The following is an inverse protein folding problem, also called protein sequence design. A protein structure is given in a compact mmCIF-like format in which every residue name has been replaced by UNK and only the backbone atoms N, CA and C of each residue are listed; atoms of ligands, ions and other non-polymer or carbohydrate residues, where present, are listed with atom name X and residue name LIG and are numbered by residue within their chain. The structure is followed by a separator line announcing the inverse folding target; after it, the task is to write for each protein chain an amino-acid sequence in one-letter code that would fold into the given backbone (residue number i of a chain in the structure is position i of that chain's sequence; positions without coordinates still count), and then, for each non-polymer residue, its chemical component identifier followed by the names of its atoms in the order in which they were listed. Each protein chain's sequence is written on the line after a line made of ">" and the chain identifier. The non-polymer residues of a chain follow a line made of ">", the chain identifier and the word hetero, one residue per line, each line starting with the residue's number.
data_IF_005092293450
#
_entry.id   IF_005092293450
#
_cell.length_a   1.000
_cell.length_b   1.000
_cell.length_c   1.000
_cell.angle_alpha   90.00
_cell.angle_beta   90.00
_cell.angle_gamma   90.00
#
_symmetry.space_group_name_H-M   'P 1'
#
loop_
_entity.id
_entity.type
_entity.pdbx_description
1 polymer ?
#
# COMPACT_ATOMS: atom_id res chain seq x y z
N UNK A 1 -12.48 3.19 -19.49
CA UNK A 1 -11.93 3.40 -21.34
C UNK A 1 -11.64 4.54 -21.32
N UNK A 2 -10.39 5.18 -21.22
CA UNK A 2 -10.03 6.15 -21.11
C UNK A 2 -8.46 6.71 -21.71
N UNK A 3 -7.97 5.74 -21.64
CA UNK A 3 -6.74 5.45 -22.73
C UNK A 3 -6.39 5.23 -23.57
N UNK A 4 -6.91 6.78 -24.51
CA UNK A 4 -6.55 7.24 -25.50
C UNK A 4 -5.59 7.69 -25.50
N UNK A 5 -4.62 7.76 -26.14
CA UNK A 5 -2.94 8.38 -26.45
C UNK A 5 -2.71 9.14 -25.05
N UNK A 6 -2.86 8.65 -24.16
CA UNK A 6 -2.11 8.79 -22.76
C UNK A 6 -0.78 8.58 -22.39
N UNK A 7 -0.23 9.55 -22.03
CA UNK A 7 1.45 9.38 -21.08
C UNK A 7 1.09 8.17 -20.37
N UNK A 8 2.22 7.33 -20.09
CA UNK A 8 2.21 5.87 -19.57
C UNK A 8 2.42 6.35 -17.86
N UNK A 9 2.52 7.40 -17.83
CA UNK A 9 3.35 7.68 -16.21
C UNK A 9 1.55 8.38 -15.84
N UNK A 10 0.70 8.87 -16.92
CA UNK A 10 -0.16 9.32 -16.42
C UNK A 10 -1.28 7.89 -16.34
N UNK A 11 -1.32 6.86 -16.56
CA UNK A 11 -1.93 5.50 -16.39
C UNK A 11 -1.80 5.24 -15.16
N UNK A 12 -0.16 5.05 -14.77
CA UNK A 12 0.26 4.85 -14.09
C UNK A 12 -0.50 5.69 -12.27
N UNK A 13 -0.11 6.73 -12.50
CA UNK A 13 -0.50 7.83 -11.65
C UNK A 13 -1.81 7.52 -10.77
N UNK A 14 -3.10 7.33 -12.27
CA UNK A 14 -4.27 7.17 -12.13
C UNK A 14 -4.45 5.88 -11.40
N UNK A 15 -3.83 4.81 -11.59
CA UNK A 15 -3.85 3.77 -10.64
C UNK A 15 -3.00 3.77 -9.70
N UNK A 16 -1.97 4.47 -9.29
CA UNK A 16 -1.76 4.46 -7.83
C UNK A 16 -2.63 5.35 -6.94
N UNK A 17 -3.01 6.28 -7.37
CA UNK A 17 -4.20 7.01 -6.99
C UNK A 17 -5.19 6.40 -6.31
N UNK A 18 -6.01 5.66 -7.70
CA UNK A 18 -7.24 4.66 -7.41
C UNK A 18 -6.62 3.54 -6.27
N UNK A 19 -5.62 2.70 -6.49
CA UNK A 19 -4.97 1.98 -5.40
C UNK A 19 -4.99 2.54 -3.97
N UNK A 20 -4.02 3.75 -3.76
CA UNK A 20 -3.78 4.46 -2.57
C UNK A 20 -5.23 4.60 -1.70
N UNK A 21 -6.21 4.98 -2.53
CA UNK A 21 -7.48 5.39 -1.92
C UNK A 21 -8.36 4.03 -1.57
N UNK A 22 -8.30 3.00 -2.39
CA UNK A 22 -8.91 2.10 -1.44
C UNK A 22 -8.24 1.12 -0.49
N UNK A 23 -6.82 1.29 -0.89
CA UNK A 23 -5.86 1.07 0.40
C UNK A 23 -6.05 1.30 1.93
N UNK A 24 -5.95 3.16 1.67
CA UNK A 24 -6.12 3.63 2.60
C UNK A 24 -7.12 3.77 3.28
N UNK A 25 -8.62 3.23 2.83
CA UNK A 25 -9.82 3.45 3.57
C UNK A 25 -10.10 2.09 3.94
N UNK A 26 -9.80 0.73 3.64
CA UNK A 26 -10.22 -0.61 3.69
C UNK A 26 -9.23 -1.43 4.58
N UNK A 27 -7.77 -0.74 4.50
CA UNK A 27 -7.00 -0.90 5.26
C UNK A 27 -6.70 -2.77 5.34
N UNK A 28 -6.40 -3.26 6.72
CA UNK A 28 -6.97 -4.99 7.09
C UNK A 28 -8.10 -5.57 6.55
N UNK A 29 -9.17 -5.07 6.01
CA UNK A 29 -10.11 -5.07 5.68
C UNK A 29 -10.31 -6.14 4.33
N UNK A 30 -9.15 -6.04 3.44
CA UNK A 30 -8.87 -5.70 2.12
C UNK A 30 -8.40 -7.55 1.43
N UNK A 31 -7.49 -7.85 3.15
CA UNK A 31 -7.28 -9.17 3.58
C UNK A 31 -7.90 -9.75 3.25
N UNK A 32 -8.74 -9.80 4.33
CA UNK A 32 -10.45 -11.05 4.28
C UNK A 32 -10.91 -10.95 3.52
N UNK A 33 -11.26 -10.12 1.53
CA UNK A 33 -11.86 -10.50 0.92
C UNK A 33 -11.09 -10.75 0.15
N UNK A 34 -11.25 -11.89 -0.30
CA UNK A 34 -10.29 -12.98 -1.52
C UNK A 34 -10.48 -12.44 -2.81
N UNK A 35 -11.65 -12.08 -3.26
CA UNK A 35 -12.38 -11.70 -4.54
C UNK A 35 -11.79 -10.19 -5.00
N UNK A 36 -11.60 -9.48 -3.49
CA UNK A 36 -10.96 -8.82 -3.90
C UNK A 36 -9.27 -8.16 -4.22
N UNK A 37 -8.86 -9.52 -3.61
CA UNK A 37 -7.31 -9.73 -3.88
C UNK A 37 -6.78 -10.03 -5.11
N UNK A 38 -8.00 -10.84 -5.51
CA UNK A 38 -7.89 -11.42 -7.10
C UNK A 38 -8.28 -10.46 -8.30
N UNK A 39 -9.01 -9.45 -7.92
CA UNK A 39 -9.11 -8.61 -8.70
C UNK A 39 -8.50 -7.67 -8.57
N UNK A 40 -7.81 -7.04 -8.12
CA UNK A 40 -6.48 -6.71 -7.67
C UNK A 40 -5.21 -6.77 -8.76
N UNK A 41 -5.07 -7.95 -8.23
CA UNK A 41 -4.09 -8.91 -9.18
C UNK A 41 -5.01 -8.75 -10.44
N UNK A 42 -5.74 -9.03 -10.88
CA UNK A 42 -6.35 -9.02 -12.36
C UNK A 42 -6.36 -7.46 -13.22
N UNK A 43 -6.49 -6.25 -11.89
CA UNK A 43 -6.21 -4.86 -12.54
C UNK A 43 -4.96 -4.60 -12.89
N UNK A 44 -4.33 -5.16 -12.08
CA UNK A 44 -2.49 -4.65 -11.84
C UNK A 44 -2.35 -5.07 -13.50
N UNK A 45 -2.35 -6.38 -13.48
CA UNK A 45 -1.76 -6.84 -14.77
C UNK A 45 -2.76 -6.68 -16.31
N UNK A 46 -3.78 -6.17 -15.96
CA UNK A 46 -4.38 -5.32 -17.11
C UNK A 46 -3.70 -3.79 -17.03
N UNK A 47 -3.59 -3.03 -15.85
CA UNK A 47 -2.52 -1.60 -16.52
C UNK A 47 -1.23 -2.14 -17.28
N UNK A 48 -0.53 -2.92 -16.83
CA UNK A 48 0.94 -3.34 -17.31
C UNK A 48 0.98 -4.04 -18.70
N UNK A 49 -0.03 -4.43 -18.95
CA UNK A 49 -0.46 -5.25 -20.26
C UNK A 49 -0.60 -3.51 -21.30
N UNK A 50 -2.17 -2.79 -21.05
CA UNK A 50 -2.23 -1.78 -21.47
C UNK A 50 -0.68 -1.21 -21.80
N UNK A 51 0.45 -1.02 -21.05
CA UNK A 51 1.51 -0.09 -21.39
C UNK A 51 2.14 -0.76 -22.50
N UNK A 52 2.79 -2.22 -22.40
CA UNK A 52 3.00 -3.02 -22.77
C UNK A 52 2.51 -2.60 -24.50
N UNK A 53 1.09 -3.14 -24.53
CA UNK A 53 0.57 -2.79 -26.08
C UNK A 53 0.84 -1.56 -26.48
N UNK A 54 1.05 -0.71 -25.51
CA UNK A 54 1.16 1.04 -26.16
C UNK A 54 2.59 1.27 -26.28
N UNK A 55 3.66 0.81 -26.15
CA UNK A 55 4.83 0.25 -26.40
C UNK A 55 5.08 -0.63 -28.01
N UNK A 56 4.05 -1.15 -27.91
CA UNK A 56 4.22 -2.63 -29.08
C UNK A 56 4.91 -3.17 -29.52
N UNK A 57 5.35 -3.96 -28.08
CA UNK A 57 5.82 -5.04 -27.90
C UNK A 57 5.14 -6.27 -27.10
N UNK A 58 4.75 -7.17 -28.15
CA UNK A 58 4.43 -8.76 -27.86
C UNK A 58 5.31 -9.63 -27.11
N UNK A 59 6.32 -9.32 -26.42
CA UNK A 59 7.01 -10.05 -25.69
C UNK A 59 7.62 -10.23 -24.55
N UNK A 60 7.11 -10.70 -23.47
CA UNK A 60 7.41 -11.05 -22.13
C UNK A 60 8.71 -10.14 -21.54
N UNK A 61 9.99 -10.47 -22.04
CA UNK A 61 11.17 -10.59 -21.57
C UNK A 61 11.54 -8.78 -22.34
N UNK A 62 10.84 -8.15 -22.75
CA UNK A 62 11.55 -6.94 -23.35
C UNK A 62 10.83 -6.26 -21.99
N UNK A 63 10.00 -6.38 -21.05
CA UNK A 63 9.43 -5.41 -19.83
C UNK A 63 9.96 -6.64 -18.91
N UNK A 64 10.98 -6.16 -18.13
CA UNK A 64 11.40 -6.27 -16.70
C UNK A 64 10.18 -5.71 -15.77
N UNK A 65 10.01 -6.56 -14.94
CA UNK A 65 9.08 -5.75 -13.55
C UNK A 65 10.20 -4.72 -13.12
N UNK A 66 11.23 -4.18 -13.35
CA UNK A 66 11.58 -2.89 -13.17
C UNK A 66 11.88 -1.44 -13.90
N UNK A 67 10.79 -1.46 -15.00
CA UNK A 67 10.27 -0.89 -15.68
C UNK A 67 9.31 -0.24 -15.35
N UNK A 68 8.27 -1.06 -14.54
CA UNK A 68 6.97 -0.67 -13.65
C UNK A 68 7.39 0.34 -12.55
N UNK A 69 8.05 -0.72 -11.67
CA UNK A 69 7.88 -0.22 -9.88
C UNK A 69 9.36 0.71 -9.91
N UNK A 70 10.11 0.73 -10.53
CA UNK A 70 10.98 1.42 -10.33
C UNK A 70 10.46 3.26 -9.90
N UNK A 71 11.11 3.54 -8.68
CA UNK A 71 10.74 5.00 -8.81
C UNK A 71 10.55 6.31 -9.77
N UNK A 72 9.88 7.03 -9.86
CA UNK A 72 10.02 8.07 -10.93
C UNK A 72 11.04 9.06 -11.31
N UNK A 73 11.58 9.24 -9.64
CA UNK A 73 12.77 10.03 -9.66
C UNK A 73 14.19 8.92 -10.44
N UNK A 74 14.29 7.86 -10.61
CA UNK A 74 15.42 7.05 -11.09
C UNK A 74 14.79 7.03 -12.89
N UNK A 75 14.26 7.83 -13.36
CA UNK A 75 13.37 7.19 -14.78
C UNK A 75 12.15 6.48 -15.37
N UNK A 76 11.67 5.70 -14.14
CA UNK A 76 10.81 4.76 -14.76
C UNK A 76 9.12 5.34 -14.23
N UNK A 77 8.23 4.41 -14.64
CA UNK A 77 6.85 4.63 -13.79
C UNK A 77 6.65 5.14 -12.19
N UNK A 78 7.15 4.11 -11.49
CA UNK A 78 6.79 4.32 -10.26
C UNK A 78 5.50 3.81 -10.25
N UNK A 79 5.17 2.85 -10.60
CA UNK A 79 3.84 1.71 -10.55
C UNK A 79 3.68 1.69 -8.76
N UNK A 80 2.67 1.35 -7.80
CA UNK A 80 2.52 0.50 -7.25
C UNK A 80 1.98 -0.80 -7.03
N UNK A 81 2.15 -1.76 -6.60
CA UNK A 81 2.04 -3.05 -6.62
C UNK A 81 1.20 -3.34 -5.39
N UNK A 82 0.27 -4.33 -5.71
CA UNK A 82 -0.68 -5.03 -4.82
C UNK A 82 -0.83 -6.64 -5.12
N UNK A 83 -0.59 -7.05 -6.14
CA UNK A 83 -0.26 -8.20 -6.98
C UNK A 83 0.59 -9.25 -6.69
N UNK A 84 1.50 -8.94 -5.92
CA UNK A 84 2.30 -10.09 -5.22
C UNK A 84 2.02 -10.11 -3.91
N UNK A 85 0.66 -10.78 -3.67
CA UNK A 85 0.16 -10.91 -2.13
C UNK A 85 -0.35 -12.56 -2.25
N UNK A 86 0.61 -13.08 -1.77
CA UNK A 86 0.62 -14.79 -1.46
C UNK A 86 -0.53 -14.65 -0.61
N UNK A 87 -1.82 -15.10 -1.29
CA UNK A 87 -2.84 -15.86 -0.81
C UNK A 87 -2.23 -16.97 -0.40
N UNK A 88 -2.72 -17.67 0.82
CA UNK A 88 -3.19 -18.82 1.08
C UNK A 88 -4.17 -19.78 0.56
N UNK A 89 -3.57 -20.81 -0.45
CA UNK A 89 -4.22 -21.42 -0.61
C UNK A 89 -5.07 -22.59 0.69
N UNK A 90 -4.49 -22.61 2.24
CA UNK A 90 -5.48 -23.49 2.98
C UNK A 90 -7.07 -22.41 2.97
N UNK A 91 -7.17 -20.95 2.64
CA UNK A 91 -8.01 -20.48 2.53
C UNK A 91 -9.14 -20.82 1.15
N UNK A 92 -8.87 -21.58 0.59
CA UNK A 92 -9.42 -22.45 -0.77
C UNK A 92 -9.81 -23.63 -0.32
N UNK A 93 -9.33 -24.72 0.39
CA UNK A 93 -9.99 -25.76 0.81
C UNK A 93 -11.33 -25.90 1.80
N UNK A 94 -11.70 -25.32 2.50
CA UNK A 94 -11.93 -25.49 3.84
C UNK A 94 -13.70 -23.96 3.66
N UNK A 95 -14.42 -24.89 3.54
CA UNK A 95 -15.77 -24.64 3.56
C UNK A 95 -16.08 -25.73 4.76
N UNK A 96 -15.09 -26.56 5.38
CA UNK A 96 -14.98 -27.26 6.42
C UNK A 96 -14.04 -27.31 7.30
N UNK A 97 -13.90 -26.81 8.22
CA UNK A 97 -13.37 -26.54 9.66
C UNK A 97 -12.24 -27.62 9.63
N UNK A 98 -10.80 -27.25 9.93
CA UNK A 98 -10.05 -27.41 11.18
C UNK A 98 -8.61 -26.91 11.12
N UNK A 99 -8.11 -26.73 11.82
CA UNK A 99 -6.77 -25.41 11.96
C UNK A 99 -6.00 -26.71 11.38
N UNK A 100 -5.06 -26.05 10.36
CA UNK A 100 -3.54 -26.82 9.75
C UNK A 100 -3.05 -26.08 8.58
N UNK A 101 -1.54 -25.82 9.28
CA UNK A 101 -0.63 -24.97 8.91
C UNK A 101 -0.83 -24.30 6.93
N UNK A 102 -0.83 -23.28 6.77
CA UNK A 102 -0.93 -22.72 5.78
C UNK A 102 0.00 -22.94 4.71
N UNK A 103 -0.20 -23.72 4.06
CA UNK A 103 0.91 -24.20 2.96
C UNK A 103 0.18 -24.29 1.74
N UNK A 104 0.77 -23.94 0.35
CA UNK A 104 0.75 -23.92 -0.37
C UNK A 104 0.35 -22.05 -0.94
N UNK A 105 0.69 -21.31 -2.01
CA UNK A 105 0.52 -20.15 -2.80
C UNK A 105 0.20 -20.02 -3.64
N UNK A 106 -1.33 -19.19 -4.06
CA UNK A 106 -1.11 -18.63 -5.14
C UNK A 106 -0.10 -17.87 -5.96
N UNK A 107 0.36 -18.32 -6.97
CA UNK A 107 1.40 -17.55 -7.28
C UNK A 107 0.90 -16.10 -8.53
N UNK A 108 0.87 -15.03 -7.52
CA UNK A 108 0.09 -13.88 -8.05
C UNK A 108 0.42 -13.19 -9.77
N UNK A 109 1.81 -13.37 -9.40
CA UNK A 109 2.66 -13.00 -10.94
C UNK A 109 3.72 -13.94 -10.90
N UNK A 110 3.77 -14.41 -12.54
CA UNK A 110 5.17 -15.09 -12.89
C UNK A 110 6.23 -14.45 -12.64
N UNK A 111 7.19 -14.29 -11.74
CA UNK A 111 8.18 -13.55 -11.81
C UNK A 111 9.59 -14.58 -11.30
N UNK A 112 11.23 -14.21 -11.49
CA UNK A 112 12.02 -14.86 -11.36
C UNK A 112 12.14 -15.26 -9.78
N UNK A 113 12.31 -16.70 -9.50
CA UNK A 113 11.55 -17.15 -8.48
C UNK A 113 12.53 -16.32 -6.96
N UNK A 114 13.47 -15.50 -7.41
CA UNK A 114 13.99 -14.49 -6.16
C UNK A 114 13.85 -13.23 -6.06
N UNK A 115 13.09 -12.65 -6.83
CA UNK A 115 12.59 -10.87 -6.89
C UNK A 115 11.25 -10.59 -6.27
N UNK A 116 10.90 -10.15 -5.36
CA UNK A 116 10.42 -10.08 -4.42
C UNK A 116 9.72 -8.49 -4.67
N UNK A 117 8.78 -7.95 -5.20
CA UNK A 117 8.42 -6.41 -5.29
C UNK A 117 7.34 -6.44 -3.96
N UNK A 118 8.18 -5.66 -3.31
CA UNK A 118 6.98 -5.33 -2.10
C UNK A 118 5.60 -4.76 -2.01
N UNK A 119 4.54 -5.18 -1.80
CA UNK A 119 3.39 -4.68 -1.82
C UNK A 119 2.83 -3.84 -0.84
N UNK A 120 2.14 -3.06 -1.15
CA UNK A 120 1.46 -1.44 -0.47
C UNK A 120 1.11 -1.77 0.33
N UNK A 121 0.15 -3.09 1.02
CA UNK A 121 -0.60 -3.26 2.30
C UNK A 121 0.32 -3.35 3.31
N UNK A 122 1.60 -3.81 3.03
CA UNK A 122 3.24 -3.90 4.17
C UNK A 122 3.74 -1.80 4.79
N UNK A 123 3.05 -1.75 4.10
CA UNK A 123 3.20 -0.35 4.12
C UNK A 123 2.69 0.83 4.81
N UNK A 124 1.14 0.14 4.99
CA UNK A 124 -0.33 0.67 6.17
C UNK A 124 -0.65 0.27 7.02
N UNK A 125 -0.50 1.36 7.94
CA UNK A 125 -0.76 0.38 9.87
C UNK A 125 -2.39 0.40 9.83
N UNK A 126 -2.16 -0.87 10.19
CA UNK A 126 -4.00 -1.36 10.56
C UNK A 126 -4.84 -0.35 11.08
N UNK A 127 -6.46 -0.16 10.93
CA UNK A 127 -6.60 0.74 11.65
C UNK A 127 -6.60 0.39 13.12
N UNK A 128 -6.96 -0.76 13.57
CA UNK A 128 -6.39 -0.92 15.34
C UNK A 128 -5.61 -0.42 15.30
N UNK A 129 -4.53 -0.65 14.87
CA UNK A 129 -3.29 -0.12 15.46
C UNK A 129 -2.87 1.33 15.51
N UNK A 130 -3.61 2.19 14.38
CA UNK A 130 -3.63 3.40 14.28
C UNK A 130 -5.11 4.08 15.81
N UNK A 131 -6.25 3.59 15.44
CA UNK A 131 -6.72 3.75 16.99
C UNK A 131 -6.28 3.61 17.83
N UNK A 132 -5.30 2.56 18.86
CA UNK A 132 -4.50 2.45 19.59
C UNK A 132 -4.13 3.52 19.98
N UNK A 133 -2.58 3.74 18.77
CA UNK A 133 -1.48 4.65 18.68
C UNK A 133 -2.00 6.22 18.98
N UNK A 134 -3.10 6.18 18.56
CA UNK A 134 -3.73 7.68 18.38
C UNK A 134 -3.83 8.38 19.95
N UNK A 135 -4.88 7.18 20.69
CA UNK A 135 -5.38 7.32 22.16
C UNK A 135 -3.74 7.75 23.10
N UNK A 136 -2.86 7.13 22.98
CA UNK A 136 -1.55 7.22 23.66
C UNK A 136 -1.04 8.04 23.13
N UNK A 137 -0.58 8.70 22.43
CA UNK A 137 -0.10 10.12 21.16
C UNK A 137 -0.92 11.20 22.11
N UNK A 138 -2.28 10.95 21.89
CA UNK A 138 -3.25 12.49 22.25
C UNK A 138 -2.77 12.65 23.66
N UNK A 139 -2.91 11.79 24.55
CA UNK A 139 -2.66 11.66 26.04
C UNK A 139 -0.96 12.25 26.31
N UNK A 140 -0.22 11.94 25.64
CA UNK A 140 1.12 12.08 25.96
C UNK A 140 1.07 13.57 25.18
N UNK A 141 0.59 14.01 23.74
CA UNK A 141 0.64 15.71 24.11
C UNK A 141 0.03 15.94 24.93
N UNK A 142 -1.22 16.04 24.85
CA UNK A 142 -2.02 16.53 26.26
C UNK A 142 -0.79 16.98 27.58
N UNK A 143 -0.66 16.28 27.81
CA UNK A 143 0.91 15.78 29.20
C UNK A 143 1.65 16.81 28.89
N UNK A 144 2.77 16.87 27.38
CA UNK A 144 3.46 17.61 27.48
C UNK A 144 3.31 19.08 27.27
N UNK A 145 1.78 19.42 26.30
CA UNK A 145 1.55 20.67 26.90
C UNK A 145 1.04 21.28 27.83
N UNK A 146 0.62 20.62 28.94
CA UNK A 146 0.50 20.96 30.39
C UNK A 146 1.79 21.04 31.18
N UNK A 147 2.52 20.58 30.41
CA UNK A 147 4.05 20.95 31.18
C UNK A 147 4.60 22.07 30.66
N UNK A 148 5.16 22.11 29.08
CA UNK A 148 5.20 23.25 28.72
C UNK A 148 4.40 24.74 29.49
N UNK A 149 2.88 24.95 29.24
CA UNK A 149 2.78 25.48 30.10
C UNK A 149 2.35 26.09 31.67
N UNK A 150 3.14 24.80 32.33
CA UNK A 150 3.34 25.36 33.87
C UNK A 150 4.73 25.75 33.89
N UNK A 151 5.70 25.40 33.02
CA UNK A 151 7.16 25.93 32.64
C UNK A 151 7.23 27.10 32.25
N UNK A 152 6.33 27.66 31.27
CA UNK A 152 5.92 28.96 30.78
C UNK A 152 6.98 29.00 29.18
N UNK A 153 6.68 27.63 28.73
CA UNK A 153 7.72 27.18 27.73
C UNK A 153 6.31 27.32 26.55
N UNK A 154 6.46 27.81 24.96
CA UNK A 154 5.78 27.38 24.10
C UNK A 154 6.65 25.90 24.03
N UNK A 155 5.53 24.67 23.24
CA UNK A 155 6.16 23.68 22.22
C UNK A 155 6.52 24.04 21.94
N UNK A 156 7.56 23.37 21.00
CA UNK A 156 8.37 23.00 19.73
C UNK A 156 7.97 22.21 18.94
N UNK A 157 8.47 22.28 17.62
CA UNK A 157 8.66 20.69 16.49
C UNK A 157 9.47 19.63 17.25
N UNK A 158 10.98 20.11 17.76
CA UNK A 158 11.66 18.99 18.38
C UNK A 158 10.86 18.24 19.46
N UNK A 159 10.02 19.26 20.45
CA UNK A 159 9.72 18.58 21.38
C UNK A 159 8.49 17.29 20.92
N UNK A 160 7.90 17.98 19.63
CA UNK A 160 6.73 16.88 18.71
C UNK A 160 7.24 15.38 17.58
N UNK A 161 8.28 15.87 17.43
CA UNK A 161 8.76 15.08 16.50
C UNK A 161 8.72 13.30 16.35
N UNK A 162 8.73 12.73 17.67
CA UNK A 162 8.29 11.41 17.66
C UNK A 162 6.60 11.17 17.76
N UNK A 163 6.30 12.22 17.63
CA UNK A 163 4.56 12.19 17.07
C UNK A 163 4.13 12.75 15.60
N UNK A 164 4.83 13.40 15.18
CA UNK A 164 4.73 14.22 14.26
C UNK A 164 3.10 13.76 13.12
N UNK A 165 3.81 12.83 12.55
CA UNK A 165 2.74 12.04 11.76
C UNK A 165 1.93 11.00 12.29
N UNK A 166 1.72 10.77 13.55
CA UNK A 166 0.85 10.12 14.22
C UNK A 166 -0.20 10.53 14.74
N UNK A 167 -1.39 9.71 15.45
CA UNK A 167 -2.85 10.13 15.69
C UNK A 167 -3.85 10.20 14.51
N UNK A 168 -5.12 10.08 15.45
CA UNK A 168 -6.44 10.53 14.15
C UNK A 168 -6.96 11.50 15.78
N UNK A 169 -6.92 12.90 14.90
CA UNK A 169 -6.31 13.89 14.22
C UNK A 169 -5.09 13.44 14.05
N UNK A 170 -4.27 13.96 13.50
CA UNK A 170 -3.10 14.23 12.75
C UNK A 170 -1.69 14.82 14.17
N UNK A 171 -1.09 14.78 14.64
CA UNK A 171 -0.96 15.95 15.87
C UNK A 171 -0.21 16.96 14.70
N UNK A 172 0.32 16.72 13.40
CA UNK A 172 0.77 17.76 12.76
C UNK A 172 0.00 18.96 12.81
N UNK A 173 -1.10 18.65 12.79
CA UNK A 173 -2.34 19.75 12.13
C UNK A 173 -2.83 20.19 12.74
N UNK A 174 -1.79 20.62 14.51
CA UNK A 174 -1.80 21.75 15.26
C UNK A 174 -0.80 22.77 15.12
N UNK A 175 0.25 22.36 14.13
CA UNK A 175 1.51 23.07 13.80
C UNK A 175 1.38 24.01 12.86
#
# INVERSE_FOLDING_TARGET
>A
MSSGSTIFTKIVNKWNIALIGLMAYLHEAIINIQDLLDLLVKCENKIQTCIKIGLNSKMPSRFPSIVFYTPKQLGNLGMLSMGYVLIPQSDLRWSKQTDDIITHFCSGMNHDEDQLIPNLYRYIMPWVAEFIDSQCVWVEYALKRQEANTLNKRLTLDDLDDYYDRGIPRINTLL
#
